data_IF_560887637275
#
_entry.id   IF_560887637275
#
_cell.length_a   1.000
_cell.length_b   1.000
_cell.length_c   1.000
_cell.angle_alpha   90.00
_cell.angle_beta   90.00
_cell.angle_gamma   90.00
#
_symmetry.space_group_name_H-M   'P 1'
#
loop_
_entity.id
_entity.type
_entity.pdbx_description
1 polymer ?
#
# COMPACT_ATOMS: atom_id res chain seq x y z
N UNK A 1 -10.85 8.66 16.75
CA UNK A 1 -10.83 7.07 16.36
C UNK A 1 -9.96 7.21 14.92
N UNK A 2 -8.94 6.45 14.39
CA UNK A 2 -8.12 6.22 13.48
C UNK A 2 -9.14 5.94 12.49
N UNK A 3 -9.21 5.85 11.04
CA UNK A 3 -10.25 5.53 10.01
C UNK A 3 -9.30 4.12 9.90
N UNK A 4 -8.16 4.07 9.41
CA UNK A 4 -7.25 3.10 8.96
C UNK A 4 -7.01 2.32 10.36
N UNK A 5 -7.89 0.82 10.48
CA UNK A 5 -7.40 0.06 11.26
C UNK A 5 -6.36 -0.69 11.10
N UNK A 6 -5.89 -1.49 10.33
CA UNK A 6 -5.07 -2.81 9.90
C UNK A 6 -4.71 -2.78 8.49
N UNK A 7 -3.19 -2.86 8.24
CA UNK A 7 -2.48 -3.36 7.21
C UNK A 7 -2.63 -4.88 6.91
N UNK A 8 -3.00 -5.54 5.90
CA UNK A 8 -3.79 -7.16 6.22
C UNK A 8 -2.68 -7.78 4.56
N UNK A 9 -1.47 -8.18 5.00
CA UNK A 9 -0.69 -8.50 3.89
C UNK A 9 -1.31 -9.95 2.90
N UNK A 10 -1.14 -9.74 1.83
CA UNK A 10 -1.38 -10.66 0.89
C UNK A 10 -0.70 -11.49 0.72
N UNK A 11 -0.06 -12.46 1.11
CA UNK A 11 0.70 -13.26 0.77
C UNK A 11 2.27 -12.89 1.58
N UNK A 12 3.81 -13.40 0.55
CA UNK A 12 4.56 -12.91 0.71
C UNK A 12 5.25 -11.86 -0.07
N UNK A 13 5.85 -11.20 0.19
CA UNK A 13 6.42 -10.23 -0.64
C UNK A 13 6.79 -10.34 -1.81
N UNK A 14 6.83 -9.73 -2.94
CA UNK A 14 7.66 -9.97 -4.28
C UNK A 14 9.15 -9.74 -4.85
N UNK A 15 9.44 -11.26 -5.04
CA UNK A 15 10.84 -11.03 -5.44
C UNK A 15 11.66 -9.41 -6.64
N UNK A 16 12.71 -8.80 -6.71
CA UNK A 16 13.08 -8.21 -7.87
C UNK A 16 13.26 -9.37 -9.50
N UNK A 17 12.48 -8.44 -10.31
CA UNK A 17 12.53 -9.00 -11.75
C UNK A 17 11.43 -9.87 -11.90
N UNK A 18 9.99 -9.69 -10.63
CA UNK A 18 8.80 -10.51 -11.37
C UNK A 18 8.32 -9.53 -11.75
N UNK A 19 7.32 -10.31 -12.97
CA UNK A 19 6.32 -9.43 -14.54
C UNK A 19 5.44 -9.11 -13.51
N UNK A 20 5.30 -7.85 -13.23
CA UNK A 20 3.94 -7.16 -12.88
C UNK A 20 2.66 -6.62 -13.84
N UNK A 21 3.30 -6.39 -14.97
CA UNK A 21 2.93 -6.29 -16.15
C UNK A 21 3.53 -6.57 -17.05
N UNK A 22 2.55 -6.78 -18.49
CA UNK A 22 3.20 -7.20 -19.68
C UNK A 22 4.19 -6.69 -19.95
N UNK A 23 5.60 -7.35 -19.93
CA UNK A 23 6.85 -6.44 -19.89
C UNK A 23 7.65 -5.85 -19.12
N UNK A 24 6.65 -5.10 -18.46
CA UNK A 24 7.22 -4.67 -17.09
C UNK A 24 7.52 -5.35 -15.61
N UNK A 25 9.01 -5.11 -14.78
CA UNK A 25 9.72 -6.20 -13.96
C UNK A 25 9.53 -4.86 -12.17
N UNK A 26 9.48 -5.46 -11.85
CA UNK A 26 9.24 -4.65 -10.66
C UNK A 26 10.67 -4.45 -10.43
N UNK A 27 11.03 -3.60 -9.93
CA UNK A 27 12.98 -2.91 -9.59
C UNK A 27 13.23 -3.51 -8.26
N UNK A 28 12.42 -3.80 -7.45
CA UNK A 28 12.21 -4.25 -5.84
C UNK A 28 11.30 -5.02 -5.16
N UNK A 29 12.06 -5.48 -4.11
CA UNK A 29 10.83 -6.29 -3.16
C UNK A 29 9.66 -5.83 -2.98
N UNK A 30 8.30 -6.07 -2.76
CA UNK A 30 7.61 -5.61 -2.45
C UNK A 30 6.45 -6.30 -1.74
N UNK A 31 5.84 -5.60 -1.03
CA UNK A 31 4.67 -6.45 -0.21
C UNK A 31 3.45 -6.13 -0.31
N UNK A 32 2.29 -6.60 -0.97
CA UNK A 32 1.15 -6.49 -1.24
C UNK A 32 0.05 -6.71 -0.39
N UNK A 33 -1.07 -5.81 -0.31
CA UNK A 33 -1.75 -6.07 0.99
C UNK A 33 -2.84 -4.87 0.41
N UNK A 34 -4.06 -5.12 1.68
CA UNK A 34 -4.93 -3.87 1.96
C UNK A 34 -5.07 -3.48 3.29
N UNK A 35 -5.73 -1.88 3.27
CA UNK A 35 -5.63 -1.50 4.11
C UNK A 35 -7.24 -2.07 4.85
N UNK A 36 -7.91 -2.14 5.99
CA UNK A 36 -9.02 -2.45 6.39
C UNK A 36 -9.36 -0.65 7.37
N UNK A 37 -10.62 -0.18 6.41
CA UNK A 37 -11.12 0.95 7.38
C UNK A 37 -12.34 0.24 8.32
N UNK A 38 -12.86 1.09 9.35
CA UNK A 38 -14.06 0.72 10.16
C UNK A 38 -15.27 0.66 9.01
N UNK A 39 -16.17 -0.13 9.38
CA UNK A 39 -17.41 -0.98 8.73
C UNK A 39 -18.26 0.04 8.54
N UNK A 40 -18.28 1.54 8.81
CA UNK A 40 -18.94 2.45 8.58
C UNK A 40 -18.54 4.03 7.75
N UNK A 41 -17.21 3.65 7.09
CA UNK A 41 -16.72 3.84 5.72
C UNK A 41 -16.81 3.24 4.52
N UNK A 42 -16.58 4.08 3.65
CA UNK A 42 -17.01 3.98 1.96
C UNK A 42 -15.53 4.18 0.90
N UNK A 43 -15.09 3.48 0.46
CA UNK A 43 -14.94 1.86 0.34
C UNK A 43 -14.29 1.49 2.37
N UNK A 44 -14.28 0.04 1.96
CA UNK A 44 -14.12 -0.47 3.85
C UNK A 44 -12.74 -1.32 3.47
N UNK A 45 -11.81 -0.72 2.41
CA UNK A 45 -10.64 -1.68 1.85
C UNK A 45 -10.07 -0.47 1.09
N UNK A 46 -8.81 -0.06 1.02
CA UNK A 46 -7.54 0.41 0.19
C UNK A 46 -6.55 -0.73 -0.47
N UNK A 47 -6.70 -1.30 -1.79
CA UNK A 47 -5.17 -2.02 -2.14
C UNK A 47 -4.08 -1.19 -1.85
N UNK A 48 -2.96 -1.69 -1.01
CA UNK A 48 -1.44 -0.74 -1.06
C UNK A 48 -0.69 -1.83 -1.12
N UNK A 49 0.35 -1.49 -1.30
CA UNK A 49 2.25 -1.88 -1.91
C UNK A 49 3.19 -0.83 -0.86
N UNK A 50 3.84 -2.49 -0.10
CA UNK A 50 4.82 -1.69 0.44
C UNK A 50 6.43 -1.86 0.20
N UNK A 51 7.38 -1.33 0.70
CA UNK A 51 8.25 -1.79 0.31
C UNK A 51 8.93 -2.80 1.50
N UNK A 52 9.81 -3.86 0.95
CA UNK A 52 9.92 -5.36 1.77
C UNK A 52 11.11 -4.32 2.60
N UNK A 53 10.67 -4.72 4.31
CA UNK A 53 11.04 -3.91 5.06
C UNK A 53 12.59 -4.33 5.24
N UNK A 54 12.76 -5.64 5.03
CA UNK A 54 14.28 -6.55 5.08
C UNK A 54 14.95 -6.11 4.08
N UNK A 55 14.63 -5.62 2.48
CA UNK A 55 15.44 -5.11 1.88
C UNK A 55 16.16 -3.81 2.07
N UNK A 56 17.59 -4.03 2.07
CA UNK A 56 18.70 -2.93 2.23
C UNK A 56 19.22 -2.54 1.02
N UNK A 57 18.35 -2.86 -0.10
CA UNK A 57 18.87 -2.02 -1.64
C UNK A 57 18.62 -2.66 -2.46
N UNK A 58 18.08 -2.10 -3.88
CA UNK A 58 17.67 -3.00 -4.90
C UNK A 58 18.37 -2.44 -6.09
N UNK A 59 18.34 -3.09 -7.59
CA UNK A 59 18.95 -2.58 -8.09
C UNK A 59 20.29 -2.77 -8.41
N UNK A 60 20.66 -4.19 -8.79
CA UNK A 60 22.40 -4.45 -8.48
C UNK A 60 22.82 -5.09 -9.82
N UNK A 61 24.17 -4.52 -10.41
CA UNK A 61 24.56 -4.55 -11.50
C UNK A 61 25.31 -6.27 -10.80
N UNK A 62 25.71 -6.89 -12.10
CA UNK A 62 26.32 -8.16 -12.70
C UNK A 62 27.67 -8.42 -11.74
N UNK A 63 28.27 -7.31 -12.01
CA UNK A 63 29.54 -7.38 -11.35
C UNK A 63 30.23 -6.64 -10.37
N UNK A 64 29.41 -6.41 -9.24
CA UNK A 64 30.07 -5.52 -8.19
C UNK A 64 28.92 -5.74 -7.29
N UNK A 65 28.11 -6.64 -7.19
CA UNK A 65 26.72 -6.97 -6.12
C UNK A 65 26.16 -5.51 -5.35
N UNK A 66 26.72 -4.63 -5.77
CA UNK A 66 26.13 -3.15 -5.22
C UNK A 66 24.74 -2.68 -5.18
N UNK A 67 23.97 -2.30 -4.51
CA UNK A 67 22.78 -1.83 -4.70
C UNK A 67 22.80 -0.30 -5.15
N UNK A 68 21.97 0.18 -6.29
CA UNK A 68 22.04 1.23 -7.01
C UNK A 68 20.82 1.87 -6.84
N UNK A 69 19.64 1.24 -6.01
CA UNK A 69 18.08 2.06 -5.54
C UNK A 69 18.03 1.67 -4.07
N UNK A 70 16.96 2.10 -3.52
CA UNK A 70 16.69 1.33 -2.38
C UNK A 70 14.88 2.27 -2.61
N UNK A 71 14.10 0.78 -2.21
CA UNK A 71 12.52 1.16 -1.94
C UNK A 71 12.33 2.31 -1.24
N UNK A 72 11.11 3.28 -1.29
CA UNK A 72 10.75 4.02 -0.93
C UNK A 72 9.46 4.18 -0.50
N UNK A 73 8.68 3.39 0.83
CA UNK A 73 7.43 3.83 1.06
C UNK A 73 7.12 5.31 1.46
N UNK A 74 5.64 5.97 0.37
CA UNK A 74 4.94 7.34 0.78
C UNK A 74 3.54 6.83 0.95
N UNK A 75 3.38 8.01 1.60
CA UNK A 75 1.70 8.07 1.63
C UNK A 75 0.55 8.77 0.38
N UNK A 76 -0.23 8.23 0.48
CA UNK A 76 -1.45 8.45 -1.12
C UNK A 76 -2.68 9.31 -0.10
N UNK A 77 -2.63 10.11 -0.25
CA UNK A 77 -3.76 11.04 0.29
C UNK A 77 -5.08 10.50 -0.73
N UNK A 78 -5.84 10.02 0.06
CA UNK A 78 -7.49 9.69 -0.26
C UNK A 78 -8.58 10.11 0.18
N UNK A 79 -9.62 10.01 -0.63
CA UNK A 79 -11.24 10.65 0.10
C UNK A 79 -11.72 9.31 0.39
N UNK A 80 -12.65 9.66 1.28
CA UNK A 80 -13.45 8.07 2.07
C UNK A 80 -14.50 9.23 2.20
N UNK A 81 -15.60 7.74 2.22
CA UNK A 81 -16.98 8.57 3.13
C UNK A 81 -17.18 7.63 4.22
N UNK A 82 -17.47 8.65 5.36
CA UNK A 82 -17.43 8.06 6.66
C UNK A 82 -18.86 8.43 6.95
N UNK A 83 -19.93 7.62 7.32
CA UNK A 83 -21.37 7.57 8.39
C UNK A 83 -20.75 7.96 9.41
N UNK A 84 -21.40 8.99 10.19
CA UNK A 84 -21.42 9.39 11.28
C UNK A 84 -22.46 9.55 12.14
N UNK A 85 -23.42 8.94 11.45
CA UNK A 85 -25.19 8.43 11.71
C UNK A 85 -25.09 6.66 12.11
N UNK A 86 -26.55 6.51 12.34
CA UNK A 86 -26.42 4.37 12.54
C UNK A 86 -27.08 4.96 11.35
N UNK A 87 -27.54 3.08 11.68
CA UNK A 87 -28.46 2.34 10.47
C UNK A 87 -29.12 2.81 9.82
N UNK A 88 -30.37 3.36 10.49
CA UNK A 88 -31.56 4.14 10.48
C UNK A 88 -31.38 5.71 9.65
N UNK A 89 -30.68 6.50 10.20
CA UNK A 89 -30.27 8.03 10.09
C UNK A 89 -28.67 7.84 9.35
N UNK A 90 -28.42 7.37 8.47
CA UNK A 90 -27.04 7.74 7.45
C UNK A 90 -26.78 9.56 7.76
N UNK A 91 -25.69 10.06 8.21
CA UNK A 91 -25.15 11.01 8.13
C UNK A 91 -23.68 11.02 7.19
N UNK A 92 -23.26 10.77 5.52
CA UNK A 92 -22.25 10.91 5.30
C UNK A 92 -21.54 12.38 5.14
N UNK A 93 -19.92 11.90 5.40
CA UNK A 93 -19.06 13.09 5.40
C UNK A 93 -17.88 12.63 4.35
N UNK A 94 -17.27 13.51 3.70
CA UNK A 94 -15.85 13.11 3.21
C UNK A 94 -14.71 13.26 4.53
N UNK A 95 -13.87 12.40 4.54
CA UNK A 95 -12.81 12.64 5.08
C UNK A 95 -11.68 12.30 4.53
N UNK A 96 -10.57 12.90 4.69
CA UNK A 96 -8.81 12.51 4.11
C UNK A 96 -8.27 11.35 4.68
N UNK A 97 -7.94 10.31 4.48
CA UNK A 97 -7.30 9.39 4.46
C UNK A 97 -5.71 9.17 4.43
N UNK A 98 -4.89 8.84 4.79
CA UNK A 98 -3.38 8.58 4.25
C UNK A 98 -2.76 6.87 4.16
N UNK A 99 -2.94 6.22 2.92
CA UNK A 99 -2.73 5.07 2.38
C UNK A 99 -1.18 5.03 2.54
N UNK A 100 -0.43 4.31 3.17
CA UNK A 100 0.92 4.16 2.88
C UNK A 100 1.04 3.42 1.56
N UNK A 101 1.95 3.86 0.39
CA UNK A 101 1.91 3.10 -0.86
C UNK A 101 3.76 3.33 -1.35
N UNK A 102 3.74 2.49 -2.68
CA UNK A 102 5.29 3.24 -2.99
C UNK A 102 4.82 4.01 -4.55
N UNK A 103 5.30 5.22 -4.68
CA UNK A 103 5.45 5.89 -5.58
C UNK A 103 5.92 5.42 -6.70
N UNK A 104 5.75 5.24 -7.91
CA UNK A 104 6.41 4.95 -9.07
C UNK A 104 6.97 6.14 -9.71
#
# INVERSE_FOLDING_TARGET
PNLLETFVALGNCSEPGQEVSWAHEQLCSVCRGVYMLSENCFPTFFNSVLCNHQETGCIFDSFSDRAHGMCRSETLSLRVLRNRGDEICEEWVIEQIEVWTILL
#
